data_IF_515009863261
#
_entry.id   IF_515009863261
#
_cell.length_a   1.000
_cell.length_b   1.000
_cell.length_c   1.000
_cell.angle_alpha   90.00
_cell.angle_beta   90.00
_cell.angle_gamma   90.00
#
_symmetry.space_group_name_H-M   'P 1'
#
loop_
_entity.id
_entity.type
_entity.pdbx_description
1 polymer ?
#
# COMPACT_ATOMS: atom_id res chain seq x y z
N UNK A 1 -4.85 -3.35 -1.73
CA UNK A 1 -4.16 -4.08 -0.51
C UNK A 1 -3.92 -5.67 -0.70
N UNK A 2 -5.28 -5.95 -0.43
CA UNK A 2 -5.40 -7.66 -0.78
C UNK A 2 -4.56 -8.25 -1.90
N UNK A 3 -4.62 -7.84 -2.91
CA UNK A 3 -3.89 -8.38 -4.17
C UNK A 3 -2.24 -8.24 -3.66
N UNK A 4 -1.86 -7.08 -3.02
CA UNK A 4 -0.49 -7.00 -2.47
C UNK A 4 -0.05 -8.54 -1.87
N UNK A 5 -1.06 -8.35 -0.65
CA UNK A 5 -0.91 -9.42 0.36
C UNK A 5 -0.94 -10.75 -0.17
N UNK A 6 -1.90 -11.17 -1.15
CA UNK A 6 -1.60 -12.44 -2.30
C UNK A 6 -0.32 -12.61 -3.18
N UNK A 7 0.03 -11.53 -3.65
CA UNK A 7 0.85 -12.02 -4.59
C UNK A 7 2.21 -12.03 -3.20
N UNK A 8 2.66 -11.23 -1.92
CA UNK A 8 3.97 -11.55 -1.33
C UNK A 8 3.58 -13.16 -1.10
N UNK A 9 2.41 -12.97 -0.34
CA UNK A 9 2.21 -15.04 0.31
C UNK A 9 2.38 -15.74 -0.95
N UNK A 10 2.12 -15.31 -2.00
CA UNK A 10 2.55 -16.30 -3.16
C UNK A 10 4.29 -16.58 -2.90
N UNK A 11 4.81 -15.41 -3.48
CA UNK A 11 6.16 -14.90 -2.79
C UNK A 11 6.92 -15.80 -1.95
N UNK A 12 6.32 -15.65 -0.95
CA UNK A 12 6.90 -16.41 0.08
C UNK A 12 6.62 -17.95 0.22
N UNK A 13 5.48 -18.60 -0.04
CA UNK A 13 4.82 -19.92 -0.40
C UNK A 13 5.55 -20.24 -1.73
N UNK A 14 5.91 -20.04 -2.60
CA UNK A 14 6.76 -20.56 -3.66
C UNK A 14 8.21 -20.59 -3.47
N UNK A 15 8.81 -19.65 -2.14
CA UNK A 15 10.22 -19.30 -2.46
C UNK A 15 10.58 -18.46 -3.20
N UNK A 16 10.27 -17.55 -3.79
CA UNK A 16 10.82 -16.61 -4.60
C UNK A 16 11.39 -15.88 -4.95
N UNK A 17 12.14 -15.29 -3.22
CA UNK A 17 12.58 -14.40 -2.14
C UNK A 17 14.11 -15.36 -2.75
N UNK A 18 14.25 -16.55 -2.75
CA UNK A 18 15.61 -17.59 -2.32
C UNK A 18 15.90 -17.42 -4.38
N UNK A 19 14.86 -17.69 -4.87
CA UNK A 19 15.51 -17.06 -6.35
C UNK A 19 16.13 -16.22 -6.66
N UNK A 20 15.25 -14.81 -6.94
CA UNK A 20 14.82 -14.12 -6.97
C UNK A 20 15.35 -12.86 -5.97
N UNK A 21 16.58 -12.29 -5.45
CA UNK A 21 16.49 -12.07 -4.27
C UNK A 21 16.10 -10.43 -4.35
N UNK A 22 16.64 -9.78 -6.19
CA UNK A 22 16.56 -8.39 -6.09
C UNK A 22 15.09 -8.28 -6.47
N UNK A 23 14.26 -8.91 -7.12
CA UNK A 23 13.02 -8.62 -7.18
C UNK A 23 12.21 -8.71 -5.95
N UNK A 24 12.38 -9.54 -5.06
CA UNK A 24 12.22 -9.56 -3.62
C UNK A 24 12.24 -8.09 -2.91
N UNK A 25 13.39 -7.65 -2.87
CA UNK A 25 13.95 -6.52 -2.44
C UNK A 25 13.03 -5.37 -2.96
N UNK A 26 12.91 -4.85 -4.44
CA UNK A 26 12.04 -4.04 -5.03
C UNK A 26 10.58 -4.10 -4.48
N UNK A 27 10.14 -5.58 -4.40
CA UNK A 27 9.04 -5.70 -4.16
C UNK A 27 8.60 -5.36 -2.83
N UNK A 28 9.68 -5.49 -1.64
CA UNK A 28 9.12 -4.86 -0.60
C UNK A 28 9.64 -3.34 -0.64
N UNK A 29 9.96 -2.84 -1.50
CA UNK A 29 10.20 -1.54 -1.30
C UNK A 29 8.70 -0.49 -1.77
N UNK A 30 8.50 -1.52 -2.94
CA UNK A 30 6.77 -1.30 -3.58
C UNK A 30 5.69 -1.57 -2.51
N UNK A 31 5.87 -2.13 -1.74
CA UNK A 31 4.67 -2.45 -0.39
C UNK A 31 4.71 -1.70 0.19
N UNK A 32 6.20 -1.20 0.77
CA UNK A 32 6.22 0.09 2.00
C UNK A 32 5.83 1.50 1.23
N UNK A 33 6.18 1.60 -0.11
CA UNK A 33 5.62 3.13 -0.60
C UNK A 33 3.87 2.73 -0.99
N UNK A 34 3.51 1.60 -1.06
CA UNK A 34 2.26 1.67 -1.49
C UNK A 34 1.47 1.86 0.04
N UNK A 35 1.99 1.29 1.06
CA UNK A 35 1.36 1.38 2.14
C UNK A 35 1.25 2.83 2.39
N UNK A 36 2.46 3.77 2.54
CA UNK A 36 2.77 5.31 2.43
C UNK A 36 1.67 5.70 1.96
N UNK A 37 1.57 5.85 0.10
CA UNK A 37 0.93 6.54 -0.53
C UNK A 37 -0.86 6.13 0.55
N UNK A 38 -1.35 4.68 0.51
CA UNK A 38 -2.56 4.65 1.07
C UNK A 38 -2.71 5.19 2.51
N UNK A 39 -1.90 5.65 3.47
CA UNK A 39 -2.47 6.32 4.30
C UNK A 39 -2.18 7.57 4.33
N UNK A 40 -1.48 8.12 3.31
CA UNK A 40 -1.62 9.50 3.15
C UNK A 40 -3.22 9.35 2.15
N UNK A 41 -3.46 9.12 1.52
CA UNK A 41 -4.66 9.50 0.61
C UNK A 41 -6.30 9.04 1.90
N UNK A 42 -6.02 8.29 2.61
CA UNK A 42 -6.74 8.17 3.86
C UNK A 42 -7.09 9.18 4.69
N UNK A 43 -5.64 10.27 4.71
CA UNK A 43 -5.98 11.75 5.39
C UNK A 43 -6.49 12.72 4.89
N UNK A 44 -6.80 12.73 3.42
CA UNK A 44 -6.59 13.47 2.86
C UNK A 44 -8.62 13.82 3.42
N UNK A 45 -9.09 13.26 3.18
CA UNK A 45 -10.61 13.07 3.50
C UNK A 45 -11.28 14.19 4.22
N UNK A 46 -10.22 14.62 5.33
CA UNK A 46 -9.92 14.98 6.73
C UNK A 46 -10.96 15.06 7.94
N UNK A 47 -11.63 13.07 7.70
CA UNK A 47 -12.24 13.05 8.69
C UNK A 47 -11.91 12.84 9.99
N UNK A 48 -12.65 12.44 11.35
CA UNK A 48 -12.09 12.05 13.12
C UNK A 48 -11.09 11.13 12.82
N UNK A 49 -11.21 10.09 11.93
CA UNK A 49 -10.40 9.26 11.73
C UNK A 49 -9.14 9.30 11.26
N UNK A 50 -9.02 10.39 9.83
CA UNK A 50 -7.91 10.53 9.36
C UNK A 50 -6.97 11.84 10.33
N UNK A 51 -7.20 12.35 10.78
CA UNK A 51 -6.83 13.27 12.06
C UNK A 51 -6.55 12.80 12.87
N UNK A 52 -6.87 11.73 13.64
CA UNK A 52 -6.41 10.77 15.14
C UNK A 52 -5.46 9.59 14.30
N UNK A 53 -5.72 9.28 13.41
CA UNK A 53 -4.55 8.31 12.74
C UNK A 53 -3.41 9.04 11.74
N UNK A 54 -3.23 10.05 11.44
CA UNK A 54 -2.58 11.09 11.55
C UNK A 54 -1.25 11.50 12.65
N UNK A 55 -2.16 11.91 13.37
CA UNK A 55 -1.54 12.40 14.91
C UNK A 55 -1.10 10.91 15.43
N UNK A 56 -1.74 9.82 15.28
CA UNK A 56 -0.41 8.56 16.05
C UNK A 56 0.59 8.17 15.27
N UNK A 57 0.68 7.73 13.81
CA UNK A 57 1.32 7.43 12.74
C UNK A 57 2.66 8.44 13.24
N UNK A 58 2.48 9.88 12.51
CA UNK A 58 3.34 11.16 12.91
C UNK A 58 3.84 10.79 13.99
N UNK A 59 3.54 10.19 15.15
CA UNK A 59 3.96 11.19 16.29
C UNK A 59 5.07 9.13 17.08
N UNK A 60 4.77 8.39 15.96
CA UNK A 60 5.91 7.47 15.90
C UNK A 60 6.96 7.65 15.82
N UNK A 61 6.99 8.90 15.22
CA UNK A 61 8.30 9.23 14.69
C UNK A 61 9.35 9.44 15.76
N UNK A 62 8.89 9.89 16.86
CA UNK A 62 9.41 10.97 18.34
C UNK A 62 10.37 9.88 18.90
N UNK A 63 10.21 8.36 18.38
CA UNK A 63 10.92 7.28 19.32
C UNK A 63 12.34 7.52 18.51
N UNK A 64 12.36 8.23 17.09
CA UNK A 64 13.82 7.57 16.35
C UNK A 64 14.59 9.13 16.80
N UNK A 65 16.25 9.02 17.41
CA UNK A 65 17.06 10.28 17.50
C UNK A 65 16.81 11.25 16.27
N UNK A 66 16.21 12.48 16.71
CA UNK A 66 16.57 13.84 15.74
C UNK A 66 14.55 13.48 15.74
N UNK A 67 13.91 12.51 15.55
CA UNK A 67 12.34 12.10 14.98
C UNK A 67 11.60 13.70 15.68
N UNK A 68 11.54 14.16 16.64
CA UNK A 68 11.17 15.24 17.46
C UNK A 68 11.08 16.31 16.44
N UNK A 69 12.05 16.44 15.90
CA UNK A 69 12.59 17.60 14.86
C UNK A 69 11.71 17.60 13.26
N UNK A 70 12.12 16.23 13.04
CA UNK A 70 11.71 15.62 11.59
C UNK A 70 10.18 16.02 11.67
N UNK A 71 9.14 15.20 12.85
CA UNK A 71 7.93 15.56 13.26
C UNK A 71 8.03 17.35 13.02
N UNK A 72 8.12 18.36 13.55
CA UNK A 72 7.71 19.58 13.68
C UNK A 72 8.00 20.42 12.51
N UNK A 73 9.08 19.92 11.69
CA UNK A 73 9.07 20.10 9.96
C UNK A 73 7.84 19.68 9.28
N UNK A 74 7.42 18.21 9.59
CA UNK A 74 6.24 17.82 8.41
C UNK A 74 5.32 18.33 8.91
N UNK A 75 4.76 18.29 10.48
CA UNK A 75 3.79 19.75 10.51
C UNK A 75 3.32 20.79 9.93
N UNK A 76 4.65 21.16 10.09
CA UNK A 76 4.67 22.91 10.06
C UNK A 76 4.50 23.57 11.31
N UNK A 77 4.64 22.68 11.99
CA UNK A 77 4.03 23.43 12.94
C UNK A 77 4.24 22.71 14.47
N UNK A 78 3.49 22.58 15.78
CA UNK A 78 3.47 21.90 16.65
C UNK A 78 2.45 21.31 16.82
N UNK A 79 1.60 21.22 15.91
CA UNK A 79 0.04 20.71 15.98
C UNK A 79 -0.14 20.19 14.61
N UNK A 80 -0.82 19.14 13.73
CA UNK A 80 -1.55 18.86 12.90
C UNK A 80 -2.55 20.18 12.54
N UNK A 81 -2.13 20.48 10.97
CA UNK A 81 -2.80 22.06 10.74
C UNK A 81 -2.56 21.75 9.29
N UNK A 82 -3.38 22.87 8.53
CA UNK A 82 -3.97 23.16 7.00
C UNK A 82 -2.84 22.77 6.11
N UNK A 83 -1.53 23.42 7.07
CA UNK A 83 0.21 23.31 6.24
C UNK A 83 0.41 21.57 6.16
N UNK A 84 -0.25 20.83 7.61
CA UNK A 84 0.18 19.45 7.69
C UNK A 84 -0.61 18.56 6.07
N UNK A 85 -1.81 19.03 5.82
CA UNK A 85 -2.58 19.02 4.89
C UNK A 85 -2.41 18.88 3.36
N UNK A 86 -2.24 20.40 2.85
CA UNK A 86 -1.23 20.49 2.13
C UNK A 86 -0.16 19.62 1.63
N UNK A 87 0.85 18.99 2.61
CA UNK A 87 2.26 18.82 2.84
C UNK A 87 1.67 17.16 2.02
N UNK A 88 0.78 16.67 3.00
CA UNK A 88 -0.12 15.23 3.04
C UNK A 88 -0.66 15.17 1.14
N UNK A 89 -1.12 16.35 0.77
CA UNK A 89 -1.55 16.11 -0.26
C UNK A 89 -0.68 16.23 -1.68
N UNK A 90 0.53 16.87 -1.55
CA UNK A 90 1.93 17.25 -2.50
C UNK A 90 2.49 15.50 -2.56
N UNK A 91 2.49 15.09 -0.99
CA UNK A 91 3.31 13.79 -1.07
C UNK A 91 2.42 12.27 -1.69
N UNK A 92 0.91 12.52 -1.65
CA UNK A 92 0.17 11.27 -1.37
C UNK A 92 0.11 11.63 -3.63
N UNK A 93 0.34 12.40 -3.64
CA UNK A 93 0.15 12.96 -5.56
C UNK A 93 1.38 12.38 -6.30
N UNK A 94 2.67 12.78 -5.66
CA UNK A 94 3.95 12.56 -6.16
C UNK A 94 4.34 11.01 -6.72
N UNK A 95 3.96 10.51 -4.87
CA UNK A 95 4.68 9.30 -4.62
C UNK A 95 3.62 8.37 -5.12
N UNK A 96 2.82 8.00 -6.05
CA UNK A 96 2.30 7.37 -7.08
C UNK A 96 3.33 7.16 -8.46
N UNK A 97 3.46 8.17 -8.62
CA UNK A 97 4.88 8.21 -9.92
C UNK A 97 5.85 7.53 -9.74
N UNK A 98 6.32 7.76 -8.17
CA UNK A 98 7.37 6.83 -8.04
C UNK A 98 7.40 5.35 -7.94
N UNK A 99 6.33 5.21 -7.55
CA UNK A 99 5.55 3.69 -7.41
C UNK A 99 5.67 3.01 -8.72
N UNK A 100 5.51 4.01 -9.74
CA UNK A 100 5.30 3.93 -11.54
C UNK A 100 6.69 2.89 -11.70
N UNK A 101 7.68 4.42 -11.49
CA UNK A 101 9.07 3.97 -11.92
C UNK A 101 9.52 2.69 -11.37
N UNK A 102 9.30 2.95 -10.13
CA UNK A 102 9.96 1.55 -9.27
C UNK A 102 9.13 0.05 -9.82
N UNK A 103 7.82 0.06 -10.32
CA UNK A 103 7.44 -0.70 -10.73
C UNK A 103 7.71 -1.24 -12.56
N UNK A 104 8.06 -0.46 -12.94
CA UNK A 104 8.98 -0.64 -13.96
C UNK A 104 10.54 -1.34 -13.77
N UNK A 105 10.89 -0.73 -13.02
CA UNK A 105 12.48 -1.38 -12.48
C UNK A 105 12.21 -2.81 -11.93
N UNK A 106 11.40 -3.01 -11.06
CA UNK A 106 10.94 -4.49 -10.42
C UNK A 106 10.42 -5.22 -11.71
N UNK A 107 9.73 -4.91 -12.52
CA UNK A 107 9.53 -6.26 -13.73
C UNK A 107 11.17 -6.39 -14.68
N UNK A 108 11.63 -5.20 -14.97
CA UNK A 108 13.05 -5.39 -15.22
C UNK A 108 13.62 -6.36 -14.67
N UNK A 109 13.98 -6.67 -13.79
CA UNK A 109 14.82 -7.27 -12.62
C UNK A 109 14.03 -8.68 -12.86
N UNK A 110 12.90 -8.76 -12.93
CA UNK A 110 12.12 -9.81 -13.30
C UNK A 110 12.54 -10.47 -14.52
N UNK A 111 12.76 -9.54 -15.45
CA UNK A 111 12.62 -9.76 -17.14
C UNK A 111 14.30 -10.74 -17.02
N UNK A 112 15.07 -10.23 -16.19
CA UNK A 112 16.64 -10.69 -16.30
C UNK A 112 17.00 -12.03 -15.76
N UNK A 113 16.15 -12.51 -14.61
CA UNK A 113 16.33 -13.81 -14.61
C UNK A 113 15.07 -15.04 -14.60
N UNK A 114 13.95 -14.21 -15.11
CA UNK A 114 12.83 -15.21 -15.48
C UNK A 114 11.68 -14.97 -14.13
N UNK A 115 10.46 -15.45 -14.40
CA UNK A 115 9.74 -16.22 -13.50
C UNK A 115 9.76 -17.75 -13.15
N UNK A 116 9.21 -17.92 -11.43
CA UNK A 116 9.71 -18.99 -11.08
C UNK A 116 8.30 -20.05 -11.23
N UNK A 117 8.20 -21.08 -11.17
CA UNK A 117 6.99 -21.82 -11.36
C UNK A 117 6.81 -22.37 -10.24
N UNK A 118 5.69 -22.77 -9.81
CA UNK A 118 4.96 -23.62 -8.86
C UNK A 118 5.97 -24.94 -8.03
N UNK A 119 6.62 -25.52 -9.10
CA UNK A 119 7.01 -26.76 -8.34
C UNK A 119 8.95 -26.43 -8.19
N UNK A 120 9.15 -25.20 -8.32
CA UNK A 120 10.52 -24.90 -8.01
C UNK A 120 11.37 -25.37 -8.88
N UNK A 121 11.14 -25.66 -10.15
CA UNK A 121 12.09 -26.97 -10.97
C UNK A 121 12.99 -25.79 -11.65
N UNK A 122 13.92 -25.93 -12.37
CA UNK A 122 14.21 -25.28 -13.85
C UNK A 122 13.12 -25.21 -14.71
N UNK A 123 13.10 -24.04 -15.62
CA UNK A 123 11.79 -23.90 -16.68
C UNK A 123 12.64 -23.65 -17.94
N UNK A 124 13.83 -23.96 -18.26
CA UNK A 124 14.37 -23.30 -19.15
C UNK A 124 14.08 -24.56 -20.51
N UNK A 125 13.82 -25.79 -20.61
CA UNK A 125 13.30 -26.56 -21.35
C UNK A 125 11.66 -26.45 -21.46
N UNK A 126 10.61 -26.23 -20.97
CA UNK A 126 9.83 -25.79 -20.99
C UNK A 126 8.75 -24.86 -20.71
N UNK A 127 9.22 -23.67 -21.42
CA UNK A 127 8.81 -22.52 -21.40
C UNK A 127 7.90 -22.48 -22.50
N UNK A 128 6.72 -21.64 -22.56
CA UNK A 128 5.94 -21.28 -23.84
C UNK A 128 5.76 -19.70 -23.80
N UNK A 129 5.81 -19.13 -25.39
CA UNK A 129 5.55 -17.56 -25.41
C UNK A 129 4.25 -16.98 -24.88
N UNK A 130 5.13 -16.07 -24.15
CA UNK A 130 3.88 -14.79 -23.16
C UNK A 130 2.44 -14.74 -24.29
N UNK A 131 2.52 -14.55 -25.44
CA UNK A 131 1.17 -14.62 -26.27
C UNK A 131 1.37 -15.66 -27.21
N UNK A 132 0.01 -16.27 -26.82
CA UNK A 132 -1.34 -16.10 -26.79
C UNK A 132 -1.52 -16.19 -24.95
N UNK A 133 -0.77 -17.04 -24.40
CA UNK A 133 -1.42 -18.10 -23.11
C UNK A 133 -1.28 -17.50 -22.19
N UNK A 134 -0.15 -16.56 -21.80
CA UNK A 134 -0.29 -15.68 -20.54
C UNK A 134 -1.50 -14.31 -20.55
N UNK A 135 -1.54 -13.68 -21.91
CA UNK A 135 -2.16 -12.81 -22.31
C UNK A 135 -3.95 -12.76 -22.49
N UNK A 136 -4.11 -14.18 -22.31
CA UNK A 136 -5.49 -14.54 -22.45
C UNK A 136 -5.92 -14.96 -21.07
N UNK A 137 -4.81 -15.70 -20.45
CA UNK A 137 -5.20 -15.80 -18.26
C UNK A 137 -5.04 -14.50 -18.08
N UNK A 138 -4.47 -13.49 -18.38
CA UNK A 138 -4.40 -12.31 -17.47
C UNK A 138 -5.55 -11.24 -17.81
N UNK A 139 -6.25 -11.10 -18.98
CA UNK A 139 -7.29 -11.16 -19.34
C UNK A 139 -8.46 -11.32 -18.38
N UNK A 140 -8.28 -12.57 -18.69
CA UNK A 140 -9.63 -13.29 -18.14
C UNK A 140 -9.88 -12.90 -16.20
N UNK A 141 -8.19 -12.99 -15.96
CA UNK A 141 -8.51 -13.18 -14.49
C UNK A 141 -8.41 -11.02 -14.25
N UNK A 142 -8.18 -10.40 -15.07
CA UNK A 142 -8.74 -8.96 -15.03
C UNK A 142 -10.02 -8.30 -15.09
N UNK A 143 -11.01 -9.44 -15.89
CA UNK A 143 -12.18 -8.88 -16.02
C UNK A 143 -13.31 -9.86 -14.83
N UNK A 144 -12.92 -10.71 -14.24
CA UNK A 144 -13.05 -11.35 -12.93
C UNK A 144 -12.69 -10.12 -11.28
N UNK A 145 -11.45 -10.15 -11.87
CA UNK A 145 -10.61 -8.80 -10.43
C UNK A 145 -12.10 -7.44 -10.78
N UNK A 146 -12.14 -7.10 -11.82
CA UNK A 146 -13.19 -5.98 -12.10
C UNK A 146 -14.34 -5.81 -11.98
N UNK A 147 -15.26 -7.36 -12.36
CA UNK A 147 -16.38 -7.74 -12.03
C UNK A 147 -16.47 -7.54 -10.35
N UNK A 148 -15.42 -8.40 -9.80
CA UNK A 148 -15.55 -8.38 -8.22
C UNK A 148 -15.18 -6.88 -7.77
N UNK A 149 -14.38 -5.85 -7.97
CA UNK A 149 -14.30 -4.67 -7.95
C UNK A 149 -15.89 -4.05 -8.00
N UNK A 150 -16.62 -3.73 -9.12
CA UNK A 150 -17.62 -3.57 -9.63
C UNK A 150 -18.57 -3.69 -8.20
N UNK A 151 -19.04 -5.02 -8.06
CA UNK A 151 -19.76 -5.27 -6.92
C UNK A 151 -19.44 -5.18 -5.90
N UNK A 152 -18.57 -5.14 -5.08
CA UNK A 152 -18.08 -4.39 -3.89
C UNK A 152 -18.17 -3.20 -4.09
N UNK A 153 -17.97 -2.09 -5.09
CA UNK A 153 -18.34 -0.59 -4.94
C UNK A 153 -20.04 -0.41 -4.81
N UNK A 154 -20.92 -1.12 -5.87
CA UNK A 154 -22.10 -1.00 -5.91
C UNK A 154 -23.10 -1.99 -4.87
N UNK A 155 -22.93 -2.43 -4.54
CA UNK A 155 -23.46 -3.58 -3.08
C UNK A 155 -22.83 -3.20 -1.54
N UNK A 156 -21.41 -3.14 -1.52
CA UNK A 156 -20.73 -2.79 -0.44
C UNK A 156 -19.77 -1.85 -0.12
N UNK A 157 -20.00 -0.50 -0.53
CA UNK A 157 -19.32 1.02 -0.98
C UNK A 157 -18.64 0.89 0.38
N UNK A 158 -19.61 0.88 1.69
CA UNK A 158 -19.25 1.04 2.77
C UNK A 158 -18.30 0.45 4.16
N UNK A 159 -18.73 -0.79 3.24
CA UNK A 159 -18.16 -2.43 4.26
C UNK A 159 -16.78 -1.94 4.58
N UNK A 160 -16.12 -1.40 4.10
CA UNK A 160 -14.09 -1.45 4.55
C UNK A 160 -14.26 -0.13 5.34
N UNK A 161 -15.43 1.14 5.24
CA UNK A 161 -15.05 2.48 6.04
C UNK A 161 -15.46 2.55 7.44
N UNK A 162 -14.78 3.07 8.30
CA UNK A 162 -15.17 3.77 9.42
C UNK A 162 -16.50 4.72 9.48
N UNK A 163 -17.22 4.75 10.23
CA UNK A 163 -18.48 6.05 10.14
C UNK A 163 -17.48 6.96 10.38
N UNK A 164 -17.07 7.77 11.72
CA UNK A 164 -16.15 8.47 12.07
C UNK A 164 -15.22 9.33 10.68
N UNK A 165 -15.08 8.49 9.77
CA UNK A 165 -14.47 9.15 8.81
C UNK A 165 -15.05 10.30 8.12
N UNK A 166 -16.67 10.16 8.16
CA UNK A 166 -17.36 11.15 7.57
C UNK A 166 -17.99 12.56 8.68
N UNK A 167 -17.49 12.38 9.68
CA UNK A 167 -17.84 13.00 10.77
C UNK A 167 -16.65 14.37 10.60
N UNK A 168 -17.01 15.17 11.14
CA UNK A 168 -15.92 16.81 11.53
C UNK A 168 -14.45 16.54 12.27
N UNK A 169 -13.70 16.53 12.11
CA UNK A 169 -12.94 16.99 13.51
C UNK A 169 -12.79 17.49 14.54
N UNK A 170 -13.26 17.19 15.61
CA UNK A 170 -12.87 18.26 17.31
C UNK A 170 -11.34 17.74 17.41
N UNK A 171 -10.69 18.76 17.60
CA UNK A 171 -9.24 18.69 17.95
C UNK A 171 -9.12 18.02 19.43
N UNK A 172 -10.08 18.49 20.03
CA UNK A 172 -9.96 18.39 21.83
C UNK A 172 -10.75 17.18 22.05
N UNK A 173 -11.48 16.20 21.04
CA UNK A 173 -12.07 15.16 21.38
C UNK A 173 -11.03 14.34 20.94
N UNK A 174 -10.58 12.93 21.27
CA UNK A 174 -10.21 11.86 20.46
C UNK A 174 -11.41 10.69 20.83
N UNK A 175 -11.66 10.15 19.43
CA UNK A 175 -12.86 8.92 19.63
C UNK A 175 -12.48 7.46 20.56
N UNK A 176 -13.52 7.09 21.10
CA UNK A 176 -13.28 6.08 22.38
C UNK A 176 -12.39 5.33 21.52
N UNK A 177 -12.58 4.51 20.38
CA UNK A 177 -11.84 4.00 19.19
C UNK A 177 -11.15 4.37 18.04
N UNK A 178 -9.87 4.39 18.47
CA UNK A 178 -9.16 5.04 17.17
C UNK A 178 -8.11 3.56 16.19
N UNK A 179 -8.85 3.28 15.23
CA UNK A 179 -7.98 2.31 14.44
C UNK A 179 -7.71 2.62 12.87
N UNK A 180 -6.83 2.16 12.49
CA UNK A 180 -6.20 2.24 10.83
C UNK A 180 -7.11 1.42 10.42
N UNK A 181 -7.39 1.97 9.13
CA UNK A 181 -7.68 0.94 7.23
C UNK A 181 -7.70 -0.59 7.68
N UNK A 182 -8.51 -1.16 7.25
CA UNK A 182 -8.24 -2.76 7.32
C UNK A 182 -6.78 -3.28 7.23
N UNK A 183 -6.08 -2.82 5.93
CA UNK A 183 -4.76 -3.46 5.67
C UNK A 183 -3.92 -2.83 6.61
N UNK A 184 -3.55 -2.28 7.74
CA UNK A 184 -3.29 -1.90 8.79
C UNK A 184 -3.57 -2.61 9.91
N UNK A 185 -4.41 -3.16 10.30
CA UNK A 185 -4.64 -4.07 11.42
C UNK A 185 -3.75 -4.76 11.89
N UNK A 186 -3.58 -5.48 11.16
CA UNK A 186 -2.50 -6.52 11.31
C UNK A 186 -1.07 -5.69 12.22
N UNK A 187 -0.30 -4.63 11.23
CA UNK A 187 0.59 -4.15 12.18
C UNK A 187 0.10 -3.13 13.23
N UNK A 188 -1.03 -2.89 13.30
CA UNK A 188 -0.97 -2.37 14.89
C UNK A 188 -1.48 -2.82 15.65
N UNK A 189 -1.50 -4.50 15.05
CA UNK A 189 -1.55 -5.23 16.29
C UNK A 189 -0.49 -5.96 17.13
N UNK A 190 0.60 -5.66 16.16
CA UNK A 190 2.23 -5.94 16.60
C UNK A 190 2.99 -4.69 17.41
#
# INVERSE_FOLDING_TARGET
FALIYTHVARGVYFGVYLKNPHVWYSGLSLYVLSMGVGFLGYVLPWGVMSYWGLTVITNMMTVIPGGARALDWFQGGFVISDVTLKRVFILHFLLPFVILGLSLTHVLLLHMNGSSNPLGLDETEFSVPFHPYYSIKDLAGFALLLAALVGITFTFASLTADPLQWQPVNKMKTPSVIKPEWYFLYAYAI
#
